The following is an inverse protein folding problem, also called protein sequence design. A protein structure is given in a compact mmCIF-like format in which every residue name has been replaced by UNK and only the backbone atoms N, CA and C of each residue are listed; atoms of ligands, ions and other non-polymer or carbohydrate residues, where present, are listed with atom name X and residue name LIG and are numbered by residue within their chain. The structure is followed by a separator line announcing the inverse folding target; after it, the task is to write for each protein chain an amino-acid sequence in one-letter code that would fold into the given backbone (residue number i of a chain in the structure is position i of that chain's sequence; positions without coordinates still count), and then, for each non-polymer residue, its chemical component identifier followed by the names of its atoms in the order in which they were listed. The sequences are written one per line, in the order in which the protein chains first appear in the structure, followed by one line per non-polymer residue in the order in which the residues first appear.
data_IF_416743200019
#
_entry.id   IF_416743200019
#
_cell.length_a   1.000
_cell.length_b   1.000
_cell.length_c   1.000
_cell.angle_alpha   90.00
_cell.angle_beta   90.00
_cell.angle_gamma   90.00
#
_symmetry.space_group_name_H-M   'P 1'
#
loop_
_entity.id
_entity.type
_entity.pdbx_description
1 polymer ?
#
# COMPACT_ATOMS: atom_id res chain seq x y z
N UNK A 1 19.66 11.89 54.60
CA UNK A 1 20.20 12.74 54.07
C UNK A 1 20.59 11.71 52.91
N UNK A 2 20.04 11.29 51.60
CA UNK A 2 19.71 12.64 50.61
C UNK A 2 18.18 12.31 49.56
N UNK A 3 17.33 13.15 49.15
CA UNK A 3 16.88 12.85 49.17
C UNK A 3 16.24 12.05 47.62
N UNK A 4 15.41 11.24 47.36
CA UNK A 4 14.88 10.62 45.54
C UNK A 4 14.21 12.17 45.24
N UNK A 5 14.63 12.03 43.37
CA UNK A 5 13.73 12.87 42.84
C UNK A 5 12.20 12.26 42.17
N UNK A 6 11.99 13.42 42.57
CA UNK A 6 10.09 12.96 41.97
C UNK A 6 10.20 12.72 40.43
N UNK A 7 8.64 12.38 39.67
CA UNK A 7 8.35 12.67 38.42
C UNK A 7 7.89 14.06 38.20
N UNK A 8 8.68 15.02 37.77
CA UNK A 8 8.15 16.22 37.08
C UNK A 8 8.55 16.37 35.67
N UNK A 9 9.52 14.93 35.05
CA UNK A 9 9.69 15.34 33.94
C UNK A 9 8.58 14.54 32.77
N UNK A 10 7.80 13.86 33.36
CA UNK A 10 6.43 12.89 32.41
C UNK A 10 5.01 13.86 32.24
N UNK A 11 5.30 15.02 32.99
CA UNK A 11 4.22 15.69 32.98
C UNK A 11 4.63 16.93 31.99
N UNK A 12 5.63 17.82 31.95
CA UNK A 12 5.98 18.31 31.02
C UNK A 12 6.33 18.03 29.48
N UNK A 13 6.42 16.73 29.28
CA UNK A 13 6.41 16.46 27.89
C UNK A 13 4.94 15.97 27.34
N UNK A 14 4.43 15.96 28.45
CA UNK A 14 2.74 15.88 27.65
C UNK A 14 2.29 17.34 27.60
N UNK A 15 2.44 18.09 28.58
CA UNK A 15 2.19 19.76 28.57
C UNK A 15 2.29 20.35 26.90
N UNK A 16 3.50 20.19 26.80
CA UNK A 16 4.53 20.69 25.37
C UNK A 16 3.40 20.08 24.38
N UNK A 17 3.53 18.33 24.31
CA UNK A 17 2.68 17.96 23.37
C UNK A 17 1.31 18.25 23.17
N UNK A 18 0.66 18.74 24.15
CA UNK A 18 -1.17 19.03 24.25
C UNK A 18 -1.05 21.26 24.22
N UNK A 19 -0.08 21.64 24.62
CA UNK A 19 0.22 22.82 23.93
C UNK A 19 0.45 23.33 22.34
N UNK A 20 1.40 22.07 21.81
CA UNK A 20 1.83 22.14 20.42
C UNK A 20 0.00 21.25 19.51
N UNK A 21 -0.65 20.62 20.26
CA UNK A 21 -1.78 20.23 19.88
C UNK A 21 -2.93 21.50 20.27
N UNK A 22 -2.90 22.38 20.92
CA UNK A 22 -3.48 23.90 20.41
C UNK A 22 -3.07 24.42 19.63
N UNK A 23 -1.98 24.79 19.86
CA UNK A 23 -1.80 25.77 18.42
C UNK A 23 -1.61 24.90 16.87
N UNK A 24 -1.44 23.90 16.35
CA UNK A 24 -1.60 22.69 15.28
C UNK A 24 -3.55 23.12 15.25
N UNK A 25 -4.20 22.94 16.48
CA UNK A 25 -5.95 22.51 15.92
C UNK A 25 -6.04 24.09 16.06
N UNK A 26 -5.51 25.16 16.77
CA UNK A 26 -5.90 26.46 16.46
C UNK A 26 -5.26 27.33 14.78
N UNK A 27 -4.36 26.52 14.20
CA UNK A 27 -4.04 26.19 12.90
C UNK A 27 -5.13 26.12 11.89
N UNK A 28 -5.31 24.97 12.22
CA UNK A 28 -6.48 24.34 10.86
C UNK A 28 -8.15 24.74 11.41
N UNK A 29 -8.19 25.77 11.92
CA UNK A 29 -9.30 26.35 12.53
C UNK A 29 -9.16 27.97 11.78
N UNK A 30 -8.52 28.57 11.03
CA UNK A 30 -8.80 29.58 10.61
C UNK A 30 -8.75 29.53 8.91
N UNK A 31 -9.33 28.60 8.30
CA UNK A 31 -9.82 28.86 7.06
C UNK A 31 -11.38 28.60 7.26
N UNK A 32 -11.85 29.69 7.14
CA UNK A 32 -13.22 29.62 6.46
C UNK A 32 -13.60 28.90 5.85
N UNK A 33 -15.01 27.84 5.22
CA UNK A 33 -15.18 27.11 4.47
C UNK A 33 -15.45 28.00 2.67
N UNK A 34 -15.50 29.67 3.32
CA UNK A 34 -15.02 30.25 1.65
C UNK A 34 -13.48 30.30 1.11
N UNK A 35 -12.54 30.15 1.78
CA UNK A 35 -11.17 30.21 1.51
C UNK A 35 -10.73 29.01 0.57
N UNK A 36 -11.53 27.64 1.15
CA UNK A 36 -10.81 26.61 0.63
C UNK A 36 -11.68 26.65 -1.28
N UNK A 37 -13.13 27.00 -0.92
CA UNK A 37 -14.18 27.56 -2.25
C UNK A 37 -12.52 28.21 -3.30
N UNK A 38 -12.36 29.42 -2.73
CA UNK A 38 -11.66 29.86 -3.73
C UNK A 38 -10.32 29.28 -4.27
N UNK A 39 -9.72 28.54 -3.57
CA UNK A 39 -8.40 28.26 -3.56
C UNK A 39 -9.13 27.19 -4.55
N UNK A 40 -10.22 26.33 -4.82
CA UNK A 40 -10.66 25.64 -5.43
C UNK A 40 -10.83 25.85 -7.01
N UNK A 41 -11.71 27.12 -7.15
CA UNK A 41 -11.88 27.69 -8.10
C UNK A 41 -11.09 28.04 -8.87
N UNK A 42 -9.80 28.84 -8.48
CA UNK A 42 -9.29 29.34 -9.51
C UNK A 42 -7.83 28.34 -10.40
N UNK A 43 -8.07 27.15 -9.92
CA UNK A 43 -7.45 25.75 -10.37
C UNK A 43 -8.38 25.42 -11.63
N UNK A 44 -9.42 25.56 -11.78
CA UNK A 44 -10.88 24.97 -12.31
C UNK A 44 -10.52 25.87 -14.22
N UNK A 45 -9.41 26.63 -14.26
CA UNK A 45 -9.47 27.23 -15.86
C UNK A 45 -8.18 27.13 -16.37
N UNK A 46 -7.46 25.69 -15.87
CA UNK A 46 -6.35 25.88 -16.75
C UNK A 46 -6.74 24.22 -17.53
N UNK A 47 -6.98 24.02 -18.91
CA UNK A 47 -6.75 22.86 -19.36
C UNK A 47 -5.47 23.04 -19.66
N UNK A 48 -4.79 21.87 -20.00
CA UNK A 48 -3.55 21.25 -20.55
C UNK A 48 -3.72 19.81 -20.79
N UNK A 49 -3.35 19.59 -21.63
CA UNK A 49 -2.87 18.22 -22.29
C UNK A 49 -0.99 17.81 -21.72
N UNK A 50 -1.31 16.83 -20.37
CA UNK A 50 0.28 16.63 -20.02
C UNK A 50 -0.03 15.44 -20.67
N UNK A 51 0.62 15.24 -21.70
CA UNK A 51 1.09 14.01 -21.98
C UNK A 51 2.73 13.87 -21.67
N UNK A 52 2.79 12.68 -21.38
CA UNK A 52 4.70 12.05 -21.18
C UNK A 52 5.39 12.70 -20.38
N UNK A 53 5.71 13.32 -19.33
CA UNK A 53 6.81 14.66 -19.12
C UNK A 53 6.63 14.22 -17.37
N UNK A 54 5.58 13.59 -17.08
CA UNK A 54 5.34 13.15 -14.89
C UNK A 54 6.48 11.78 -15.02
N UNK A 55 6.94 11.03 -15.72
CA UNK A 55 7.33 9.71 -15.27
C UNK A 55 9.31 10.10 -14.79
N UNK A 56 9.78 11.84 -15.79
CA UNK A 56 10.40 11.89 -15.60
C UNK A 56 11.09 13.22 -14.02
N UNK A 57 9.85 13.13 -13.77
CA UNK A 57 9.92 13.46 -11.93
C UNK A 57 9.99 13.20 -11.15
N UNK A 58 9.60 11.64 -10.90
CA UNK A 58 10.31 10.39 -9.78
C UNK A 58 11.51 10.05 -10.07
N UNK A 59 12.78 10.65 -10.73
CA UNK A 59 14.05 10.43 -10.93
C UNK A 59 14.26 11.77 -11.05
N UNK A 60 13.66 13.05 -10.94
CA UNK A 60 14.99 13.88 -11.63
C UNK A 60 14.98 14.79 -10.10
N UNK A 61 14.66 14.79 -9.20
CA UNK A 61 15.19 15.96 -7.85
C UNK A 61 16.05 14.94 -7.34
N UNK A 62 17.57 14.89 -8.17
CA UNK A 62 18.84 15.09 -7.10
C UNK A 62 20.02 15.83 -8.06
N UNK A 63 19.05 17.63 -7.74
CA UNK A 63 20.18 18.64 -8.10
C UNK A 63 20.60 18.59 -6.73
N UNK A 64 22.39 18.66 -6.57
CA UNK A 64 23.25 18.74 -5.80
C UNK A 64 22.16 20.17 -5.84
N UNK A 65 22.54 21.37 -4.92
CA UNK A 65 22.72 22.41 -4.93
C UNK A 65 24.46 22.38 -4.56
N UNK A 66 25.48 22.95 -5.84
CA UNK A 66 27.02 23.01 -5.49
C UNK A 66 27.32 24.04 -4.57
N UNK A 67 27.17 23.82 -3.54
CA UNK A 67 27.81 24.03 -3.00
C UNK A 67 29.27 23.52 -2.44
N UNK A 68 31.04 23.83 -2.32
CA UNK A 68 31.67 23.02 -2.55
C UNK A 68 31.71 22.48 -1.43
N UNK A 69 32.35 21.27 -1.14
CA UNK A 69 33.21 20.67 -0.37
C UNK A 69 34.06 19.17 -0.90
N UNK A 70 35.00 19.57 -0.51
CA UNK A 70 36.20 18.68 -0.52
C UNK A 70 35.99 16.96 -0.87
N UNK A 71 36.79 16.15 -1.73
CA UNK A 71 36.46 14.99 -1.84
C UNK A 71 35.52 13.80 -1.63
N UNK A 72 34.40 13.17 -3.12
CA UNK A 72 33.37 12.61 -1.96
C UNK A 72 33.94 11.23 -1.58
N UNK A 73 33.15 11.71 0.00
CA UNK A 73 33.18 10.29 0.84
C UNK A 73 32.57 9.17 -0.17
N UNK A 74 33.10 7.84 0.85
CA UNK A 74 32.63 7.14 -0.20
C UNK A 74 30.79 6.44 0.39
N UNK A 75 29.89 5.37 -0.45
CA UNK A 75 28.87 5.89 -0.22
C UNK A 75 28.07 5.48 1.20
N UNK A 76 28.87 5.88 2.05
CA UNK A 76 28.16 5.83 3.55
C UNK A 76 26.88 6.50 3.48
N UNK A 77 25.97 7.01 2.54
CA UNK A 77 25.14 8.02 2.41
C UNK A 77 23.98 6.58 2.64
N UNK A 78 24.38 5.41 2.69
CA UNK A 78 23.30 4.36 2.15
C UNK A 78 23.33 3.22 3.41
N UNK A 79 24.49 3.99 4.43
CA UNK A 79 24.47 3.61 5.63
C UNK A 79 23.73 3.43 6.55
N UNK A 80 23.31 2.37 7.34
CA UNK A 80 22.45 3.47 9.01
C UNK A 80 23.65 3.85 9.77
N UNK A 81 23.81 5.52 10.11
CA UNK A 81 24.35 5.55 10.56
C UNK A 81 24.25 4.86 12.35
N UNK A 82 25.42 5.28 13.16
CA UNK A 82 25.15 4.62 14.71
C UNK A 82 24.35 6.17 15.49
N UNK A 83 24.42 6.94 15.08
CA UNK A 83 23.56 8.51 15.58
C UNK A 83 22.85 9.10 14.63
N UNK A 84 22.04 9.39 15.79
CA UNK A 84 20.86 10.15 14.98
C UNK A 84 21.24 11.31 13.39
N UNK A 85 20.95 11.39 12.67
CA UNK A 85 21.10 12.66 11.26
C UNK A 85 20.28 12.73 10.91
N UNK A 86 20.24 14.70 11.67
CA UNK A 86 19.16 15.48 11.53
C UNK A 86 18.93 15.63 10.00
N UNK A 87 19.73 16.02 9.41
CA UNK A 87 19.11 16.14 7.59
C UNK A 87 18.70 15.12 7.09
N UNK A 88 19.41 13.51 7.58
CA UNK A 88 18.67 12.72 6.73
C UNK A 88 17.13 12.47 7.37
N UNK A 89 17.26 13.02 8.41
CA UNK A 89 15.71 12.72 9.07
C UNK A 89 14.57 13.75 8.00
N UNK A 90 15.32 15.03 8.03
CA UNK A 90 14.61 16.08 7.38
C UNK A 90 14.17 15.70 5.82
N UNK A 91 15.31 15.18 5.03
CA UNK A 91 15.14 14.89 3.92
C UNK A 91 13.78 13.30 3.97
N UNK A 92 14.02 12.66 4.95
CA UNK A 92 13.27 11.16 5.20
C UNK A 92 12.35 11.65 5.20
N UNK A 93 11.26 12.65 5.88
CA UNK A 93 10.45 13.72 6.33
C UNK A 93 10.17 14.40 4.83
N UNK A 94 10.26 15.16 4.32
CA UNK A 94 10.19 15.81 3.26
C UNK A 94 9.82 14.70 2.10
N UNK A 95 10.53 13.74 1.69
CA UNK A 95 10.25 12.83 1.18
C UNK A 95 9.14 11.91 1.24
N UNK A 96 8.46 11.58 2.68
CA UNK A 96 7.68 10.79 2.65
C UNK A 96 6.55 11.77 2.72
N UNK A 97 6.70 12.51 3.39
CA UNK A 97 5.46 13.76 2.90
C UNK A 97 4.76 14.28 1.38
N UNK A 98 5.84 14.29 0.37
CA UNK A 98 5.72 14.48 -0.97
C UNK A 98 4.82 12.93 -1.39
N UNK A 99 5.35 12.12 -0.77
CA UNK A 99 5.24 10.91 -1.27
C UNK A 99 3.39 10.83 -1.29
N UNK A 100 3.66 10.96 0.17
CA UNK A 100 2.08 10.89 0.89
C UNK A 100 0.93 12.28 -0.05
N UNK A 101 1.42 13.07 -0.04
CA UNK A 101 0.46 14.08 -0.32
C UNK A 101 0.25 13.88 -2.35
N UNK A 102 1.20 13.48 -2.80
CA UNK A 102 1.04 13.14 -4.14
C UNK A 102 0.02 11.68 -4.27
N UNK A 103 0.66 10.78 -3.53
CA UNK A 103 -0.73 9.63 -3.57
C UNK A 103 -1.84 9.95 -3.10
N UNK A 104 -2.40 11.05 -2.04
CA UNK A 104 -3.35 11.53 -1.64
C UNK A 104 -4.33 11.91 -2.94
N UNK A 105 -3.54 12.55 -3.52
CA UNK A 105 -3.66 13.84 -5.29
C UNK A 105 -4.24 12.65 -6.06
N UNK A 106 -3.04 11.59 -6.47
CA UNK A 106 -3.73 10.69 -7.23
C UNK A 106 -5.05 9.64 -7.13
N UNK A 107 -4.83 9.45 -5.60
CA UNK A 107 -5.89 8.68 -5.16
C UNK A 107 -7.88 9.00 -5.57
N UNK A 108 -7.28 10.76 -4.89
CA UNK A 108 -8.53 11.96 -5.02
C UNK A 108 -9.02 11.53 -6.57
N UNK A 109 -7.92 11.79 -7.70
CA UNK A 109 -7.96 12.30 -9.50
C UNK A 109 -8.45 10.93 -9.63
N UNK A 110 -8.03 9.39 -9.19
CA UNK A 110 -8.52 8.35 -9.70
C UNK A 110 -9.91 7.65 -9.19
N UNK A 111 -10.12 7.91 -7.61
CA UNK A 111 -11.23 6.90 -6.74
C UNK A 111 -12.48 7.60 -6.78
N UNK A 112 -12.52 9.39 -6.16
CA UNK A 112 -13.30 10.12 -5.53
C UNK A 112 -13.66 11.16 -6.21
N UNK A 113 -13.04 11.62 -7.48
CA UNK A 113 -13.41 13.15 -7.72
C UNK A 113 -14.68 13.15 -8.56
N UNK A 114 -15.23 11.88 -8.99
CA UNK A 114 -16.43 11.71 -9.60
C UNK A 114 -17.33 11.55 -8.62
N UNK A 115 -17.63 11.60 -7.46
CA UNK A 115 -18.26 11.30 -6.58
C UNK A 115 -18.78 12.46 -5.39
N UNK A 116 -20.20 12.61 -5.31
CA UNK A 116 -20.78 13.63 -4.28
C UNK A 116 -19.66 13.50 -3.36
N UNK A 117 -19.28 14.50 -2.43
CA UNK A 117 -19.13 14.86 -1.04
C UNK A 117 -20.24 14.70 -0.46
N UNK A 118 -20.52 13.47 0.61
CA UNK A 118 -21.38 13.45 1.59
C UNK A 118 -21.17 13.83 3.11
N UNK A 119 -22.17 13.56 4.35
CA UNK A 119 -21.66 13.77 5.39
C UNK A 119 -20.59 13.04 5.62
N UNK A 120 -20.04 12.98 6.69
CA UNK A 120 -19.45 11.73 7.30
C UNK A 120 -19.99 10.35 7.49
N UNK A 121 -19.77 9.05 7.20
CA UNK A 121 -20.97 7.69 7.25
C UNK A 121 -19.73 6.65 7.57
N UNK A 122 -20.13 5.47 7.99
CA UNK A 122 -19.90 4.55 8.27
C UNK A 122 -20.59 3.24 7.12
N UNK A 123 -19.69 1.97 6.57
CA UNK A 123 -20.40 0.99 6.02
C UNK A 123 -19.43 -0.10 6.28
N UNK A 124 -20.24 -0.75 6.03
CA UNK A 124 -19.67 -2.35 6.45
C UNK A 124 -19.48 -3.48 4.73
N UNK A 125 -18.41 -3.60 4.29
CA UNK A 125 -18.06 -4.09 3.17
C UNK A 125 -17.11 -5.36 3.47
N UNK A 126 -17.39 -6.20 4.49
CA UNK A 126 -16.75 -7.52 4.64
C UNK A 126 -17.81 -8.31 3.96
N UNK A 127 -16.91 -9.07 3.26
CA UNK A 127 -17.11 -9.75 1.77
C UNK A 127 -16.66 -9.43 0.85
N UNK A 128 -16.55 -8.10 0.53
CA UNK A 128 -16.88 -7.18 -0.80
C UNK A 128 -15.34 -7.89 -1.77
N UNK A 129 -15.65 -7.83 -2.46
CA UNK A 129 -14.32 -8.19 -4.09
C UNK A 129 -13.71 -9.77 -3.45
N UNK A 130 -14.36 -10.55 -2.14
CA UNK A 130 -14.28 -11.47 -1.90
C UNK A 130 -13.10 -11.38 -0.99
N UNK A 131 -13.17 -10.56 -0.24
CA UNK A 131 -12.22 -10.25 1.18
C UNK A 131 -10.60 -9.50 0.37
N UNK A 132 -10.54 -9.54 -1.10
CA UNK A 132 -9.57 -8.48 -1.37
C UNK A 132 -8.82 -7.38 -0.67
N UNK A 133 -9.73 -6.61 -1.11
CA UNK A 133 -9.56 -5.53 -0.60
C UNK A 133 -9.23 -5.41 0.83
N UNK A 134 -9.60 -6.23 1.79
CA UNK A 134 -9.41 -6.73 3.17
C UNK A 134 -8.10 -7.42 3.47
N UNK A 135 -7.70 -7.73 2.47
CA UNK A 135 -5.82 -8.40 2.06
C UNK A 135 -5.25 -7.41 1.84
N UNK A 136 -5.67 -6.36 1.12
CA UNK A 136 -4.85 -5.55 0.64
C UNK A 136 -4.34 -4.52 1.48
N UNK A 137 -5.50 -4.10 2.43
CA UNK A 137 -5.51 -3.19 3.83
C UNK A 137 -4.58 -3.61 4.81
N UNK A 138 -4.60 -4.92 5.15
CA UNK A 138 -3.35 -5.85 5.90
C UNK A 138 -2.50 -5.33 5.15
N UNK A 139 -2.01 -5.98 3.89
CA UNK A 139 -0.79 -6.39 3.19
C UNK A 139 -0.10 -4.72 3.32
N UNK A 140 -0.94 -3.57 2.76
CA UNK A 140 -0.55 -2.54 2.10
C UNK A 140 -0.01 -1.66 3.64
N UNK A 141 -0.57 -1.76 4.96
CA UNK A 141 -0.40 -1.33 6.32
C UNK A 141 0.83 -2.29 6.51
N UNK A 142 1.40 -3.04 6.47
CA UNK A 142 2.36 -3.47 6.38
C UNK A 142 4.11 -3.40 5.58
N UNK A 143 3.66 -3.28 4.61
CA UNK A 143 4.47 -2.28 3.32
C UNK A 143 5.06 -0.94 3.82
N UNK A 144 4.35 -0.18 4.51
CA UNK A 144 4.01 0.92 4.64
C UNK A 144 4.84 1.10 5.87
N UNK A 145 4.86 0.42 7.26
CA UNK A 145 5.19 -0.09 8.08
C UNK A 145 6.73 -0.49 8.25
N UNK A 146 6.67 -1.60 6.95
CA UNK A 146 8.01 -1.91 6.97
C UNK A 146 9.14 -1.01 6.08
N UNK A 147 8.95 -0.09 5.07
CA UNK A 147 9.26 0.89 4.78
C UNK A 147 9.83 2.25 5.56
N UNK A 148 8.58 2.93 6.51
CA UNK A 148 8.83 3.54 7.34
C UNK A 148 9.86 3.32 8.44
N UNK A 149 9.96 2.35 8.80
CA UNK A 149 10.51 1.41 9.52
C UNK A 149 11.92 1.55 9.57
N UNK A 150 12.25 1.44 7.94
CA UNK A 150 13.79 0.92 7.70
C UNK A 150 14.36 2.59 7.19
N UNK A 151 13.43 3.45 6.97
CA UNK A 151 13.40 4.76 6.41
C UNK A 151 14.12 5.81 8.42
N UNK A 152 12.67 5.31 8.55
CA UNK A 152 13.29 5.84 10.40
C UNK A 152 14.57 5.46 10.49
N UNK A 153 14.71 3.70 10.39
CA UNK A 153 16.57 3.68 10.60
C UNK A 153 17.48 4.33 9.96
N UNK A 154 17.53 4.97 8.90
CA UNK A 154 18.39 5.09 7.86
C UNK A 154 18.70 6.88 8.08
N UNK A 155 18.12 7.28 9.34
CA UNK A 155 18.27 8.60 9.97
C UNK A 155 18.78 7.96 11.25
N UNK A 156 19.16 6.71 11.53
CA UNK A 156 20.12 6.97 12.75
C UNK A 156 19.06 6.76 14.14
N UNK A 157 17.74 6.96 13.65
CA UNK A 157 16.27 6.63 14.36
C UNK A 157 16.96 5.76 15.66
N UNK A 158 16.60 5.31 16.64
CA UNK A 158 16.94 4.51 17.66
C UNK A 158 15.28 3.50 17.19
N UNK A 159 15.81 2.28 17.47
CA UNK A 159 14.76 0.98 17.14
C UNK A 159 13.58 0.73 17.49
N UNK A 160 13.17 0.98 19.06
CA UNK A 160 12.24 1.87 19.73
C UNK A 160 11.39 3.20 18.93
N UNK A 161 12.53 3.77 18.42
CA UNK A 161 11.14 4.87 17.91
C UNK A 161 11.04 4.51 16.97
N UNK A 162 11.82 4.21 16.03
CA UNK A 162 11.98 3.75 14.62
C UNK A 162 10.29 2.69 13.95
N UNK A 163 10.01 2.03 14.95
CA UNK A 163 9.11 0.62 15.56
C UNK A 163 7.77 1.69 15.56
N UNK A 164 7.64 2.49 16.39
CA UNK A 164 6.52 3.53 16.51
C UNK A 164 6.22 4.27 15.27
N UNK A 165 7.34 5.05 14.85
CA UNK A 165 6.69 5.95 13.64
C UNK A 165 6.79 5.15 11.97
N UNK A 166 6.85 3.64 12.16
CA UNK A 166 6.50 2.99 11.24
C UNK A 166 5.07 2.75 11.24
N UNK A 167 4.61 2.78 12.44
CA UNK A 167 3.41 2.11 13.05
C UNK A 167 2.47 3.44 12.60
N UNK A 168 2.92 4.46 13.42
CA UNK A 168 1.97 5.76 12.96
C UNK A 168 1.99 6.14 11.29
N UNK A 169 3.37 5.65 10.69
CA UNK A 169 2.71 6.04 9.19
C UNK A 169 2.08 5.00 8.49
N UNK A 170 2.21 3.54 8.29
CA UNK A 170 1.40 2.52 8.07
C UNK A 170 -0.04 2.85 8.50
N UNK A 171 -0.42 3.14 9.80
CA UNK A 171 -1.77 3.28 10.06
C UNK A 171 -2.57 5.07 9.68
N UNK A 172 -1.44 6.15 9.43
CA UNK A 172 -2.08 7.15 9.01
C UNK A 172 -2.17 7.30 7.83
N UNK A 173 -1.26 6.56 6.59
CA UNK A 173 -1.82 6.26 5.29
C UNK A 173 -2.36 5.50 4.89
N UNK A 174 -3.16 4.69 5.63
CA UNK A 174 -4.65 4.12 5.33
C UNK A 174 -5.97 4.60 6.04
N UNK A 175 -5.78 5.10 7.22
CA UNK A 175 -6.44 6.12 7.48
C UNK A 175 -6.84 7.42 7.33
N UNK A 176 -5.72 7.93 6.38
CA UNK A 176 -6.06 8.85 4.85
C UNK A 176 -7.47 8.42 4.14
N UNK A 177 -7.26 7.03 3.52
CA UNK A 177 -8.22 6.21 2.72
C UNK A 177 -9.18 6.26 3.49
N UNK A 178 -9.05 5.82 4.93
CA UNK A 178 -10.85 5.36 5.30
C UNK A 178 -11.77 6.90 5.24
N UNK A 179 -10.89 7.43 6.15
CA UNK A 179 -11.36 9.07 6.55
C UNK A 179 -11.88 9.79 4.79
N UNK A 180 -10.89 9.55 3.73
CA UNK A 180 -11.71 9.73 2.18
C UNK A 180 -12.62 9.33 1.79
N UNK A 181 -12.75 7.68 2.07
CA UNK A 181 -14.17 7.37 2.24
C UNK A 181 -15.40 7.42 2.60
N UNK A 182 -15.24 7.66 4.11
CA UNK A 182 -16.26 8.31 5.19
C UNK A 182 -17.20 9.25 4.19
N UNK A 183 -16.36 9.99 3.48
CA UNK A 183 -16.98 11.26 3.15
C UNK A 183 -17.72 11.82 1.80
N UNK A 184 -17.06 10.06 0.70
CA UNK A 184 -17.64 9.83 -0.18
C UNK A 184 -19.44 9.08 -0.62
N UNK A 185 -19.81 10.22 -1.48
CA UNK A 185 -21.56 9.37 -1.46
C UNK A 185 -21.17 7.57 -1.81
N UNK A 186 -20.10 7.03 -2.63
CA UNK A 186 -19.66 5.76 -3.37
C UNK A 186 -19.54 4.92 -1.78
N UNK A 187 -18.68 5.18 -1.41
CA UNK A 187 -18.02 4.56 -0.54
C UNK A 187 -17.96 5.19 1.20
N UNK A 188 -17.70 4.42 2.25
CA UNK A 188 -17.89 4.61 3.12
C UNK A 188 -16.57 4.29 4.55
N UNK A 189 -16.62 4.80 5.91
CA UNK A 189 -15.62 4.37 6.39
C UNK A 189 -15.95 2.61 7.30
N UNK A 190 -14.90 2.52 6.88
CA UNK A 190 -15.22 0.58 6.82
C UNK A 190 -14.05 0.29 8.09
N UNK A 191 -14.71 -0.14 9.50
CA UNK A 191 -14.72 -0.66 10.54
C UNK A 191 -13.55 -1.89 10.03
N UNK A 192 -13.94 -2.57 9.09
CA UNK A 192 -13.54 -3.69 8.50
C UNK A 192 -12.23 -3.55 8.33
N UNK A 193 -11.69 -2.31 7.48
CA UNK A 193 -10.56 -2.14 6.92
C UNK A 193 -9.88 -1.51 8.04
N UNK A 194 -9.98 -0.66 9.27
CA UNK A 194 -9.86 -0.06 10.15
C UNK A 194 -8.73 -1.46 10.47
N UNK A 195 -9.55 -3.01 11.17
CA UNK A 195 -9.34 -3.82 11.53
C UNK A 195 -7.95 -4.83 10.49
N UNK A 196 -8.35 -4.66 9.47
CA UNK A 196 -7.58 -5.22 8.82
C UNK A 196 -5.90 -4.46 8.46
N UNK A 197 -6.46 -2.99 8.78
CA UNK A 197 -5.08 -2.17 8.81
C UNK A 197 -4.18 -2.30 10.10
N UNK A 198 -5.35 -2.61 11.08
CA UNK A 198 -4.75 -2.75 12.55
C UNK A 198 -3.78 -4.05 12.50
N UNK A 199 -4.45 -5.20 11.74
CA UNK A 199 -3.58 -6.76 11.72
C UNK A 199 -2.49 -6.44 11.16
N UNK A 200 -1.89 -6.14 10.03
CA UNK A 200 -1.31 -5.58 9.07
C UNK A 200 0.06 -4.87 9.78
N UNK A 201 -0.23 -3.23 10.61
CA UNK A 201 0.39 -2.90 11.84
C UNK A 201 0.94 -4.00 12.61
N UNK A 202 0.43 -4.82 13.58
CA UNK A 202 0.35 -5.40 14.01
C UNK A 202 1.33 -6.83 13.84
N UNK A 203 1.26 -6.95 12.96
CA UNK A 203 1.56 -8.20 11.96
C UNK A 203 3.21 -7.53 12.02
N UNK A 204 3.58 -6.75 11.41
CA UNK A 204 4.94 -6.11 11.12
C UNK A 204 5.71 -5.59 12.81
N UNK A 205 4.89 -5.26 13.23
CA UNK A 205 5.03 -4.76 14.88
C UNK A 205 5.61 -5.87 15.84
N UNK A 206 4.65 -7.30 15.66
CA UNK A 206 4.84 -8.54 16.36
C UNK A 206 6.08 -9.45 16.05
N UNK A 207 6.23 -9.14 14.35
CA UNK A 207 7.95 -10.05 14.29
C UNK A 207 8.93 -9.10 14.85
N UNK A 208 8.74 -7.80 14.82
CA UNK A 208 9.97 -7.23 15.42
C UNK A 208 10.22 -6.39 16.74
N UNK A 209 9.05 -7.14 17.32
CA UNK A 209 8.98 -7.75 18.82
C UNK A 209 9.59 -8.98 19.38
N UNK A 210 9.54 -9.72 18.79
CA UNK A 210 9.43 -11.17 18.81
C UNK A 210 11.39 -11.63 18.63
N UNK A 211 11.26 -11.00 16.85
CA UNK A 211 12.74 -11.62 16.22
C UNK A 211 13.82 -10.71 15.99
N UNK A 212 12.91 -9.10 16.30
CA UNK A 212 13.90 -8.05 15.61
C UNK A 212 14.54 -8.17 13.61
N UNK A 213 13.27 -9.16 13.15
CA UNK A 213 13.70 -9.02 11.93
C UNK A 213 12.57 -9.64 11.02
N UNK A 214 12.12 -9.39 10.19
CA UNK A 214 10.73 -9.79 9.13
C UNK A 214 10.97 -10.99 8.37
N UNK A 215 10.79 -12.02 9.58
CA UNK A 215 10.90 -13.39 8.82
C UNK A 215 9.92 -13.76 8.01
N UNK A 216 8.83 -13.09 7.81
CA UNK A 216 7.79 -13.36 6.80
C UNK A 216 7.41 -11.83 6.56
N UNK A 217 7.05 -12.15 4.81
CA UNK A 217 7.19 -10.81 4.40
C UNK A 217 5.52 -10.55 3.13
N UNK A 218 5.74 -9.80 3.24
CA UNK A 218 3.82 -9.53 2.79
C UNK A 218 4.54 -9.41 0.98
N UNK A 219 3.99 -9.90 0.01
CA UNK A 219 4.24 -9.25 -0.96
C UNK A 219 2.92 -9.22 -2.31
N UNK A 220 2.92 -8.28 -3.50
CA UNK A 220 1.67 -8.53 -4.05
C UNK A 220 2.59 -8.79 -5.33
N UNK A 221 1.78 -9.94 -6.47
CA UNK A 221 1.92 -9.65 -8.00
C UNK A 221 0.44 -8.92 -8.44
N UNK A 222 0.87 -8.82 -10.25
CA UNK A 222 -0.06 -8.69 -10.69
C UNK A 222 -0.19 -9.43 -11.94
N UNK A 223 -1.21 -10.48 -12.09
CA UNK A 223 -1.06 -10.72 -13.62
C UNK A 223 -2.63 -10.63 -14.58
N UNK A 224 -2.62 -9.37 -15.06
CA UNK A 224 -3.86 -8.91 -15.78
C UNK A 224 -4.61 -10.26 -16.39
N UNK A 225 -5.89 -10.17 -16.50
CA UNK A 225 -6.63 -10.98 -16.88
C UNK A 225 -7.04 -10.82 -18.25
N UNK A 226 -7.25 -11.66 -19.06
CA UNK A 226 -8.02 -11.35 -20.55
C UNK A 226 -9.68 -11.41 -20.50
N UNK A 227 -10.32 -10.02 -20.52
CA UNK A 227 -11.29 -10.36 -20.46
C UNK A 227 -12.70 -10.46 -21.89
N UNK A 228 -13.21 -10.97 -21.86
CA UNK A 228 -14.21 -11.44 -23.13
C UNK A 228 -14.98 -10.06 -23.28
N UNK A 229 -14.72 -9.74 -24.29
CA UNK A 229 -15.92 -9.08 -25.44
C UNK A 229 -17.17 -9.72 -26.02
N UNK A 230 -17.67 -10.83 -25.66
CA UNK A 230 -18.78 -11.57 -25.97
C UNK A 230 -19.70 -10.46 -25.45
N UNK A 231 -20.89 -10.45 -26.48
CA UNK A 231 -22.05 -9.63 -25.47
C UNK A 231 -22.73 -10.21 -24.22
N UNK A 232 -23.31 -9.32 -23.66
CA UNK A 232 -23.59 -9.62 -21.83
C UNK A 232 -25.01 -8.52 -22.55
N UNK A 233 -26.31 -9.17 -22.42
CA UNK A 233 -27.58 -8.69 -22.82
C UNK A 233 -27.89 -8.00 -21.24
N UNK A 234 -28.68 -7.10 -21.34
CA UNK A 234 -29.53 -6.56 -20.13
C UNK A 234 -30.72 -7.17 -19.83
N UNK A 235 -30.78 -7.25 -18.84
CA UNK A 235 -31.97 -8.07 -18.34
C UNK A 235 -33.42 -8.07 -18.65
N UNK A 236 -33.88 -6.80 -19.39
CA UNK A 236 -34.89 -6.92 -21.01
C UNK A 236 -34.57 -6.86 -21.70
N UNK A 237 -33.22 -7.24 -22.24
CA UNK A 237 -33.00 -7.78 -23.50
C UNK A 237 -32.84 -6.56 -24.68
N UNK A 238 -32.91 -5.07 -23.82
CA UNK A 238 -32.81 -3.78 -24.70
C UNK A 238 -31.52 -3.20 -25.48
N UNK A 239 -30.02 -3.81 -24.19
CA UNK A 239 -28.95 -2.97 -24.46
C UNK A 239 -27.89 -4.22 -24.13
N UNK A 240 -26.85 -3.49 -25.10
CA UNK A 240 -25.64 -4.37 -25.09
C UNK A 240 -24.82 -4.08 -24.04
N UNK A 241 -23.86 -4.54 -23.59
CA UNK A 241 -22.57 -4.64 -22.38
C UNK A 241 -21.91 -5.33 -22.37
N UNK A 242 -20.42 -6.21 -22.44
CA UNK A 242 -19.65 -6.85 -22.43
C UNK A 242 -18.56 -7.30 -21.36
N UNK A 243 -18.27 -8.29 -20.61
CA UNK A 243 -17.48 -8.21 -19.07
C UNK A 243 -16.13 -7.30 -19.75
N UNK A 244 -15.44 -7.00 -20.48
CA UNK A 244 -14.82 -6.45 -20.78
C UNK A 244 -14.83 -5.19 -21.01
N UNK A 245 -16.07 -4.41 -21.13
CA UNK A 245 -16.37 -2.81 -21.07
C UNK A 245 -16.87 -2.92 -19.69
N UNK A 246 -17.36 -3.38 -19.00
CA UNK A 246 -17.58 -3.34 -17.58
C UNK A 246 -15.99 -3.38 -16.40
N UNK A 247 -15.14 -4.16 -16.65
CA UNK A 247 -13.70 -4.29 -16.23
C UNK A 247 -12.78 -3.06 -16.82
N UNK A 248 -12.99 -2.87 -18.29
CA UNK A 248 -12.55 -1.32 -18.70
C UNK A 248 -13.23 -0.01 -17.64
N UNK A 249 -14.54 -0.21 -17.44
CA UNK A 249 -15.15 1.39 -16.58
C UNK A 249 -14.82 0.81 -15.05
N UNK A 250 -14.69 -0.79 -14.34
CA UNK A 250 -14.18 -0.73 -13.08
C UNK A 250 -12.65 -0.32 -12.94
N UNK A 251 -11.79 -1.06 -13.67
CA UNK A 251 -10.07 -0.89 -13.41
C UNK A 251 -9.65 -0.54 -14.40
N UNK A 252 -10.37 0.26 -15.30
CA UNK A 252 -9.28 1.55 -15.61
C UNK A 252 -8.47 0.64 -17.13
N UNK A 253 -9.36 -0.14 -17.55
CA UNK A 253 -8.39 -0.65 -18.65
C UNK A 253 -7.05 -1.65 -18.84
N UNK A 254 -6.24 -0.80 -18.66
CA UNK A 254 -4.77 -1.34 -18.33
C UNK A 254 -3.42 -0.48 -17.62
N UNK A 255 -2.57 -0.91 -17.87
CA UNK A 255 -1.28 -0.35 -17.00
C UNK A 255 -1.74 -0.43 -15.51
N UNK A 256 -0.45 1.16 -15.12
CA UNK A 256 -0.97 1.19 -13.33
C UNK A 256 -1.90 1.07 -12.71
N UNK A 257 -2.92 2.20 -13.35
CA UNK A 257 -4.64 2.06 -13.16
C UNK A 257 -4.76 0.45 -12.38
N UNK A 258 -5.39 -0.06 -13.68
CA UNK A 258 -5.43 -1.62 -13.55
C UNK A 258 -4.68 -2.50 -12.49
N UNK A 259 -3.55 -2.43 -12.13
CA UNK A 259 -2.68 -2.93 -11.46
C UNK A 259 -3.09 -2.41 -9.70
N UNK A 260 -3.56 -1.32 -9.69
CA UNK A 260 -4.30 -1.14 -8.12
C UNK A 260 -5.56 -1.39 -8.16
N UNK A 261 -6.30 -1.39 -9.47
CA UNK A 261 -7.63 -1.18 -9.10
C UNK A 261 -8.50 -3.29 -9.57
N UNK A 262 -7.53 -3.51 -10.35
CA UNK A 262 -8.35 -4.73 -10.84
C UNK A 262 -7.97 -5.89 -9.55
N UNK A 263 -8.71 -5.79 -9.03
CA UNK A 263 -8.38 -7.33 -8.22
C UNK A 263 -8.69 -8.79 -8.81
N UNK A 264 -8.87 -8.72 -9.86
CA UNK A 264 -8.81 -9.69 -10.39
C UNK A 264 -7.21 -10.46 -11.15
N UNK A 265 -6.55 -9.56 -11.25
CA UNK A 265 -5.17 -9.14 -10.95
C UNK A 265 -4.43 -9.55 -10.31
N UNK A 266 -4.86 -9.46 -8.88
CA UNK A 266 -3.81 -9.07 -7.85
C UNK A 266 -3.90 -10.41 -7.54
N UNK A 267 -2.81 -11.15 -6.86
CA UNK A 267 -2.14 -11.84 -5.91
C UNK A 267 -1.63 -11.06 -4.61
N UNK A 268 -1.52 -11.67 -3.54
CA UNK A 268 -1.39 -11.22 -2.15
C UNK A 268 -0.38 -12.47 -1.50
N UNK A 269 1.05 -12.28 -1.28
CA UNK A 269 2.01 -13.09 -0.77
C UNK A 269 2.24 -13.64 0.38
N UNK A 270 2.39 -14.27 1.24
CA UNK A 270 2.85 -14.45 2.73
C UNK A 270 3.89 -15.03 2.29
N UNK A 271 4.79 -14.87 2.06
CA UNK A 271 6.26 -15.11 1.77
C UNK A 271 7.51 -15.01 3.36
N UNK A 272 7.87 -16.99 3.72
CA UNK A 272 8.35 -17.20 4.49
C UNK A 272 9.96 -17.29 4.37
N UNK A 273 10.82 -16.93 5.01
CA UNK A 273 11.80 -17.42 4.99
C UNK A 273 12.39 -18.35 4.84
N UNK A 274 12.35 -19.12 5.14
CA UNK A 274 13.08 -20.79 5.50
C UNK A 274 14.24 -20.46 5.97
N UNK A 275 15.25 -20.20 5.58
CA UNK A 275 16.79 -19.66 6.24
C UNK A 275 16.62 -18.98 7.85
N UNK A 276 15.90 -17.93 7.88
CA UNK A 276 15.73 -17.07 8.83
C UNK A 276 14.88 -18.35 10.07
N UNK A 277 14.53 -19.24 9.93
CA UNK A 277 13.49 -20.58 10.99
C UNK A 277 14.54 -21.77 10.95
N UNK A 278 15.21 -21.64 10.48
CA UNK A 278 16.40 -23.03 10.54
C UNK A 278 17.85 -22.50 11.48
N UNK A 279 17.88 -23.82 12.28
CA UNK A 279 18.61 -23.26 13.48
C UNK A 279 20.20 -23.27 12.97
N UNK A 280 21.12 -22.57 13.59
CA UNK A 280 22.63 -22.10 13.30
C UNK A 280 23.31 -22.96 12.37
N UNK A 281 23.19 -24.06 12.80
CA UNK A 281 24.24 -25.35 12.30
C UNK A 281 23.84 -25.74 10.94
N UNK A 282 22.43 -25.02 10.66
CA UNK A 282 22.14 -25.84 9.57
C UNK A 282 21.71 -24.20 8.38
N UNK A 283 22.05 -23.31 8.61
CA UNK A 283 22.00 -22.09 8.06
C UNK A 283 22.76 -21.66 6.97
N UNK A 284 24.36 -22.20 7.50
CA UNK A 284 24.75 -22.33 6.51
C UNK A 284 25.24 -23.28 4.95
N UNK A 285 24.37 -24.16 5.12
CA UNK A 285 23.81 -25.04 3.80
C UNK A 285 22.37 -24.62 3.38
N UNK A 286 22.10 -23.44 3.91
CA UNK A 286 20.29 -23.32 2.78
C UNK A 286 20.64 -21.66 1.91
N UNK A 287 19.92 -21.61 0.76
CA UNK A 287 20.00 -20.67 0.77
C UNK A 287 19.37 -19.38 1.43
N UNK A 288 20.13 -18.15 1.63
CA UNK A 288 19.28 -17.35 2.53
C UNK A 288 18.04 -16.31 2.24
N UNK A 289 18.03 -16.50 0.56
CA UNK A 289 17.07 -15.78 0.06
C UNK A 289 15.93 -16.76 -0.50
N UNK A 290 15.80 -17.90 -0.27
CA UNK A 290 14.67 -18.55 -1.08
C UNK A 290 14.03 -18.79 -0.07
N UNK A 291 12.54 -18.78 0.18
CA UNK A 291 11.37 -18.65 0.01
C UNK A 291 9.98 -19.49 -0.28
N UNK A 292 9.27 -20.31 0.38
CA UNK A 292 8.06 -20.75 0.43
C UNK A 292 7.55 -19.44 0.33
N UNK A 293 5.86 -19.46 -0.48
CA UNK A 293 5.01 -18.06 -0.34
C UNK A 293 3.69 -19.20 -0.29
N UNK A 294 2.96 -18.44 0.43
CA UNK A 294 1.48 -18.72 0.71
C UNK A 294 0.67 -17.58 -0.06
N UNK A 295 -0.15 -17.77 -1.26
CA UNK A 295 -0.63 -16.29 -1.85
C UNK A 295 -2.33 -16.37 -1.95
N UNK A 296 -2.91 -15.37 -2.10
CA UNK A 296 -4.39 -15.56 -1.80
C UNK A 296 -4.75 -14.70 -3.14
N UNK A 297 -5.60 -15.10 -3.82
CA UNK A 297 -6.22 -14.17 -5.01
C UNK A 297 -7.60 -14.53 -5.37
N UNK A 298 -8.27 -13.72 -6.11
CA UNK A 298 -9.94 -13.76 -6.30
C UNK A 298 -10.10 -13.72 -7.70
N UNK A 299 -11.19 -14.08 -8.33
CA UNK A 299 -11.14 -14.16 -10.06
C UNK A 299 -13.11 -14.09 -10.45
N UNK A 300 -13.12 -13.39 -11.17
CA UNK A 300 -14.83 -13.31 -12.11
C UNK A 300 -15.51 -12.20 -11.07
N UNK A 301 -14.88 -11.27 -10.77
CA UNK A 301 -15.51 -10.01 -9.77
C UNK A 301 -15.52 -9.25 -10.81
N UNK A 302 -17.06 -8.65 -10.96
CA UNK A 302 -17.53 -7.49 -11.66
C UNK A 302 -18.15 -6.67 -11.56
N UNK A 303 -18.11 -6.45 -9.74
CA UNK A 303 -18.86 -5.99 -8.89
C UNK A 303 -18.46 -6.16 -7.39
N UNK A 304 -18.90 -5.34 -5.89
CA UNK A 304 -18.40 -5.57 -5.25
C UNK A 304 -18.91 -6.55 -4.55
N UNK A 305 -20.28 -6.76 -4.50
CA UNK A 305 -20.93 -8.31 -4.16
C UNK A 305 -21.14 -9.15 -4.60
N UNK A 306 -21.49 -8.96 -5.79
CA UNK A 306 -22.30 -10.14 -7.03
C UNK A 306 -22.04 -9.07 -8.20
N UNK A 307 -21.81 -10.36 -9.45
CA UNK A 307 -21.57 -9.84 -10.57
C UNK A 307 -23.11 -8.98 -11.57
N UNK A 308 -23.57 -8.18 -10.87
CA UNK A 308 -24.74 -7.71 -11.43
C UNK A 308 -24.62 -6.09 -11.27
N UNK A 309 -24.42 -5.24 -12.21
CA UNK A 309 -24.30 -3.92 -12.43
C UNK A 309 -25.50 -3.21 -13.40
N UNK A 310 -25.27 -1.57 -12.64
CA UNK A 310 -26.36 -0.59 -13.53
C UNK A 310 -25.12 -0.35 -14.79
N UNK A 311 -25.46 -0.30 -15.86
CA UNK A 311 -24.91 1.03 -16.96
C UNK A 311 -25.99 1.39 -17.75
N UNK A 312 -26.33 3.02 -17.91
CA UNK A 312 -27.13 3.75 -19.02
C UNK A 312 -28.39 3.64 -18.58
N UNK A 313 -28.80 3.24 -17.20
CA UNK A 313 -30.30 2.77 -17.01
C UNK A 313 -30.63 1.14 -17.19
N UNK A 314 -29.85 0.65 -17.44
CA UNK A 314 -30.19 -0.82 -17.74
C UNK A 314 -29.41 -1.57 -16.86
N UNK A 315 -29.88 -3.03 -16.13
CA UNK A 315 -29.00 -3.87 -15.57
C UNK A 315 -28.60 -5.13 -16.40
N UNK A 316 -27.49 -5.35 -16.03
CA UNK A 316 -26.73 -6.87 -16.37
C UNK A 316 -26.50 -7.58 -15.11
N UNK A 317 -26.61 -9.16 -16.05
CA UNK A 317 -26.53 -9.91 -14.63
C UNK A 317 -26.06 -11.09 -15.92
N UNK A 318 -24.44 -11.20 -15.73
CA UNK A 318 -23.91 -12.28 -16.65
C UNK A 318 -24.00 -13.60 -15.91
N UNK A 319 -23.94 -14.83 -17.19
CA UNK A 319 -24.53 -16.17 -16.76
C UNK A 319 -23.93 -16.31 -15.52
N UNK A 320 -23.83 -17.08 -14.58
CA UNK A 320 -23.23 -17.55 -13.18
C UNK A 320 -22.91 -18.60 -13.37
N UNK A 321 -22.85 -19.76 -14.43
CA UNK A 321 -22.06 -20.71 -14.77
C UNK A 321 -20.97 -20.23 -14.99
N UNK A 322 -20.80 -19.73 -16.11
CA UNK A 322 -19.56 -19.10 -16.55
C UNK A 322 -18.86 -18.12 -15.83
N UNK A 323 -19.28 -17.13 -15.05
CA UNK A 323 -18.66 -15.52 -14.42
C UNK A 323 -19.16 -16.14 -13.03
N UNK A 324 -18.89 -17.30 -12.25
CA UNK A 324 -18.91 -17.23 -10.88
C UNK A 324 -17.85 -16.78 -10.46
N UNK A 325 -17.82 -15.73 -9.09
CA UNK A 325 -16.65 -15.36 -8.89
C UNK A 325 -15.78 -16.91 -8.07
N UNK A 326 -15.12 -16.46 -7.24
CA UNK A 326 -14.12 -17.65 -6.83
C UNK A 326 -12.58 -16.98 -6.45
N UNK A 327 -12.63 -17.68 -5.09
CA UNK A 327 -11.12 -17.43 -4.63
C UNK A 327 -10.54 -18.86 -5.16
N UNK A 328 -9.24 -17.94 -5.10
CA UNK A 328 -7.95 -18.63 -5.51
C UNK A 328 -6.69 -18.82 -4.30
N UNK A 329 -6.00 -20.02 -3.83
CA UNK A 329 -5.17 -20.05 -2.86
C UNK A 329 -3.93 -20.94 -3.51
N UNK A 330 -2.89 -19.89 -3.23
CA UNK A 330 -1.76 -20.42 -4.05
C UNK A 330 -0.33 -21.30 -3.22
N UNK A 331 0.05 -22.16 -3.28
CA UNK A 331 1.54 -22.45 -3.16
C UNK A 331 2.58 -22.21 -4.17
N UNK A 332 3.70 -21.30 -3.98
CA UNK A 332 4.97 -21.21 -4.54
C UNK A 332 6.15 -21.08 -3.88
N UNK A 333 6.99 -21.10 -4.26
CA UNK A 333 8.55 -20.65 -4.49
C UNK A 333 8.62 -18.68 -4.58
N UNK A 334 9.63 -18.43 -3.62
CA UNK A 334 9.60 -17.04 -3.70
C UNK A 334 11.20 -16.29 -3.41
N UNK A 335 11.50 -15.41 -3.89
CA UNK A 335 12.77 -14.83 -3.65
C UNK A 335 13.13 -13.60 -3.15
N UNK A 336 13.63 -13.42 -1.63
CA UNK A 336 13.76 -12.86 -1.01
C UNK A 336 15.16 -11.90 -0.88
N UNK A 337 14.76 -10.97 -1.80
CA UNK A 337 15.22 -9.78 -2.44
C UNK A 337 15.94 -9.13 -2.05
N UNK A 338 15.96 -9.16 -0.30
CA UNK A 338 16.52 -8.07 0.60
C UNK A 338 18.02 -8.80 0.95
N UNK A 339 17.89 -10.34 0.88
CA UNK A 339 18.92 -11.21 0.88
C UNK A 339 20.03 -11.72 0.30
N UNK A 340 19.37 -10.86 -1.14
CA UNK A 340 20.89 -10.99 -2.38
C UNK A 340 21.74 -10.14 -1.88
N UNK A 341 23.16 -10.95 -2.12
CA UNK A 341 24.31 -10.31 -1.61
C UNK A 341 24.92 -9.60 -3.06
N UNK A 342 24.94 -8.43 -2.74
CA UNK A 342 25.56 -7.21 -4.07
C UNK A 342 26.65 -6.57 -3.23
N UNK A 343 27.69 -5.87 -3.60
CA UNK A 343 28.74 -5.04 -3.49
C UNK A 343 28.00 -3.46 -3.77
N UNK A 344 27.33 -3.59 -4.59
CA UNK A 344 26.69 -2.07 -5.14
C UNK A 344 25.11 -1.66 -4.24
N UNK A 345 25.69 -0.54 -3.28
CA UNK A 345 24.79 0.20 -2.33
C UNK A 345 23.66 0.36 -3.13
N UNK A 346 23.36 1.08 -3.94
CA UNK A 346 22.19 1.58 -4.95
C UNK A 346 22.07 0.14 -4.97
N UNK A 347 22.10 -0.82 -5.64
CA UNK A 347 21.34 -2.10 -5.90
C UNK A 347 20.30 -2.78 -4.55
N UNK A 348 21.83 -2.99 -3.71
CA UNK A 348 21.25 -3.62 -2.09
C UNK A 348 20.05 -2.50 -1.80
N UNK A 349 20.17 -1.28 -1.92
CA UNK A 349 18.57 -0.26 -1.78
C UNK A 349 17.57 -0.50 -2.33
N UNK A 350 17.96 -0.63 -3.94
CA UNK A 350 16.88 -1.12 -5.01
C UNK A 350 16.11 -2.36 -4.79
N UNK A 351 16.83 -3.56 -4.27
CA UNK A 351 16.21 -4.97 -3.80
C UNK A 351 15.57 -4.80 -2.61
N UNK A 352 15.62 -4.09 -1.45
CA UNK A 352 14.89 -3.80 -0.46
C UNK A 352 13.67 -3.44 -0.54
N UNK A 353 13.91 -2.22 -1.44
CA UNK A 353 13.02 -1.37 -1.58
C UNK A 353 11.76 -2.34 -2.64
N UNK A 354 12.52 -2.89 -3.55
CA UNK A 354 11.34 -3.57 -4.44
C UNK A 354 10.81 -5.39 -3.82
N UNK A 355 11.16 -5.18 -2.73
CA UNK A 355 11.02 -6.75 -2.36
C UNK A 355 9.66 -6.79 -2.00
N UNK A 356 8.53 -6.10 -1.63
CA UNK A 356 7.23 -6.19 -1.59
C UNK A 356 6.77 -6.69 -3.09
N UNK A 357 7.60 -6.51 -3.99
CA UNK A 357 6.67 -7.44 -5.53
C UNK A 357 7.48 -8.49 -5.22
N UNK A 358 6.43 -9.80 -5.64
CA UNK A 358 6.67 -11.27 -5.78
C UNK A 358 7.50 -11.65 -7.02
N UNK A 359 8.28 -12.12 -7.17
CA UNK A 359 8.81 -12.62 -8.32
C UNK A 359 8.47 -14.14 -9.08
N UNK A 360 8.02 -13.96 -10.52
CA UNK A 360 7.73 -14.88 -10.61
C UNK A 360 8.33 -16.33 -10.39
N UNK A 361 7.37 -17.55 -10.20
CA UNK A 361 7.90 -18.81 -9.77
C UNK A 361 6.57 -19.72 -10.14
N UNK A 362 7.28 -20.87 -10.48
CA UNK A 362 6.20 -22.00 -9.97
C UNK A 362 4.86 -22.08 -8.87
N UNK A 363 3.57 -21.92 -9.53
CA UNK A 363 3.10 -22.07 -8.20
C UNK A 363 1.73 -23.32 -8.47
N UNK A 364 1.08 -23.80 -7.47
CA UNK A 364 0.19 -24.66 -7.06
C UNK A 364 -1.46 -24.12 -6.92
N UNK A 365 -2.31 -24.12 -7.50
CA UNK A 365 -3.63 -23.31 -7.04
C UNK A 365 -4.37 -24.28 -6.73
N UNK A 366 -5.10 -23.78 -5.53
CA UNK A 366 -6.30 -24.66 -5.09
C UNK A 366 -7.62 -23.34 -5.28
N UNK A 367 -8.35 -23.81 -5.88
CA UNK A 367 -9.65 -23.19 -5.79
C UNK A 367 -11.00 -23.04 -5.20
N UNK A 368 -11.79 -22.16 -5.09
CA UNK A 368 -13.36 -22.30 -4.65
C UNK A 368 -14.27 -22.93 -5.59
N UNK A 369 -14.10 -23.37 -7.09
CA UNK A 369 -14.51 -23.96 -7.94
C UNK A 369 -14.59 -25.63 -8.32
N UNK A 370 -12.89 -25.87 -6.83
CA UNK A 370 -12.60 -27.52 -6.80
C UNK A 370 -11.39 -27.70 -7.77
N UNK A 371 -11.13 -26.84 -8.28
CA UNK A 371 -10.22 -27.15 -9.04
C UNK A 371 -8.69 -27.11 -8.61
N UNK A 372 -7.59 -27.37 -9.18
CA UNK A 372 -6.09 -27.51 -8.80
C UNK A 372 -5.86 -27.62 -10.21
N UNK A 373 -4.68 -26.26 -10.43
CA UNK A 373 -4.11 -25.80 -11.46
C UNK A 373 -2.28 -25.93 -11.17
N UNK A 374 -1.25 -25.95 -12.03
CA UNK A 374 -0.06 -25.90 -11.71
C UNK A 374 -0.30 -24.40 -12.74
N UNK A 375 0.59 -23.38 -12.35
CA UNK A 375 1.30 -22.37 -12.83
C UNK A 375 2.79 -22.55 -12.93
N UNK A 376 3.37 -22.80 -14.39
CA UNK A 376 5.00 -22.59 -14.23
C UNK A 376 5.68 -21.44 -14.03
N UNK A 377 4.67 -20.27 -14.51
CA UNK A 377 5.34 -19.09 -14.14
C UNK A 377 3.65 -18.15 -13.18
N UNK A 378 4.35 -18.17 -12.01
CA UNK A 378 2.89 -17.19 -11.32
C UNK A 378 3.67 -15.96 -10.68
N UNK A 379 3.48 -15.50 -11.28
CA UNK A 379 3.33 -13.87 -10.82
C UNK A 379 2.85 -13.51 -9.42
#
# INVERSE_FOLDING_TARGET
MTPRPRPTLFIAFWAEAFLFHKKVFSFMFFLTGQDLVAFFQTQIQMKMKLNTWCLCLLFGCFTPSLFGQENPPGLHLLEIPDTFQKDRFWVTVGAGTAIWGSASVILWNSWYRDYPITRFHTFDDRGEWQNMDKVGHFTQTWIESYNGFNGARWTGMKRQNARWSAIALGMGLQLTVEVMDGFSEKWGFSWADIGANTLGAGFFLGQELLWRDQRLKLKVSSRQPTYSDEPVFSTDGAAVSSIKKRADDLYGGSGAVSFFKDYNAQTYWLSANIHSFLPERAKNKFLPWLNVAFGYGANNMFGGFSNTWEEDGAVFTPDPARYKRYKEFYLSFDVDLSKIKTKSPVLRFALGMLNWVKIPAPALEVNTLGKVKFHPFMW
#
